data_IF_305771562054
#
_entry.id   IF_305771562054
#
_cell.length_a   1.000
_cell.length_b   1.000
_cell.length_c   1.000
_cell.angle_alpha   90.00
_cell.angle_beta   90.00
_cell.angle_gamma   90.00
#
_symmetry.space_group_name_H-M   'P 1'
#
loop_
_entity.id
_entity.type
_entity.pdbx_description
1 polymer ?
#
# COMPACT_ATOMS: atom_id res chain seq x y z
N UNK A 1 16.62 -10.79 2.06
CA UNK A 1 15.18 -9.94 2.11
C UNK A 1 14.31 -11.45 0.76
N UNK A 2 13.53 -11.76 1.71
CA UNK A 2 12.51 -12.54 0.96
C UNK A 2 11.13 -12.46 0.63
N UNK A 3 10.70 -12.46 0.17
CA UNK A 3 9.21 -12.08 -0.82
C UNK A 3 8.44 -13.43 -1.46
N UNK A 4 7.30 -13.82 -0.74
CA UNK A 4 6.51 -14.88 -0.51
C UNK A 4 5.19 -14.66 -1.14
N UNK A 5 4.64 -15.64 -1.78
CA UNK A 5 3.74 -15.76 -3.08
C UNK A 5 3.23 -15.17 -4.60
N UNK A 6 2.82 -15.98 -5.16
CA UNK A 6 2.79 -15.83 -6.96
C UNK A 6 2.36 -14.20 -7.01
N UNK A 7 1.63 -13.46 -6.44
CA UNK A 7 1.72 -12.38 -7.03
C UNK A 7 2.54 -11.07 -6.61
N UNK A 8 2.97 -11.26 -5.44
CA UNK A 8 4.15 -10.40 -4.92
C UNK A 8 5.41 -10.66 -5.48
N UNK A 9 5.84 -11.54 -5.72
CA UNK A 9 7.27 -11.94 -6.36
C UNK A 9 6.97 -11.99 -7.93
N UNK A 10 5.66 -12.06 -8.50
CA UNK A 10 5.79 -11.20 -9.91
C UNK A 10 5.58 -10.22 -10.34
N UNK A 11 5.21 -9.27 -9.31
CA UNK A 11 5.40 -7.73 -8.96
C UNK A 11 6.57 -7.47 -8.78
N UNK A 12 7.71 -7.90 -8.30
CA UNK A 12 8.81 -7.52 -7.81
C UNK A 12 9.77 -8.15 -9.01
N UNK A 13 9.58 -9.13 -9.68
CA UNK A 13 10.15 -9.40 -11.09
C UNK A 13 9.76 -8.68 -11.96
N UNK A 14 8.90 -8.13 -11.88
CA UNK A 14 8.50 -6.53 -13.01
C UNK A 14 8.73 -5.85 -12.93
N UNK A 15 9.33 -5.59 -11.30
CA UNK A 15 10.00 -3.77 -11.31
C UNK A 15 11.29 -4.04 -11.35
N UNK A 16 12.23 -5.42 -10.93
CA UNK A 16 13.32 -5.71 -11.57
C UNK A 16 13.82 -5.59 -12.85
N UNK A 17 12.42 -6.23 -13.95
CA UNK A 17 12.35 -5.93 -15.52
C UNK A 17 12.22 -4.12 -15.80
N UNK A 18 12.02 -3.50 -15.58
CA UNK A 18 11.48 -2.39 -15.58
C UNK A 18 12.49 -1.45 -15.30
N UNK A 19 13.17 -1.53 -13.89
CA UNK A 19 14.90 -0.66 -13.87
C UNK A 19 16.18 -0.98 -14.09
N UNK A 20 16.13 -2.25 -14.72
CA UNK A 20 16.89 -3.25 -15.22
C UNK A 20 18.44 -3.19 -14.06
N UNK A 21 17.94 -3.36 -12.71
CA UNK A 21 18.61 -3.88 -12.10
C UNK A 21 18.03 -4.77 -11.30
N UNK A 22 18.80 -5.98 -11.62
CA UNK A 22 18.65 -7.10 -11.03
C UNK A 22 20.03 -7.50 -9.32
N UNK A 23 19.32 -7.42 -8.16
CA UNK A 23 20.32 -8.02 -7.00
C UNK A 23 21.44 -9.30 -7.56
N UNK A 24 22.68 -9.10 -7.86
CA UNK A 24 23.45 -10.48 -7.94
C UNK A 24 23.12 -11.66 -7.06
N UNK A 25 22.94 -11.66 -6.46
CA UNK A 25 22.73 -12.50 -5.42
C UNK A 25 20.74 -12.81 -5.22
N UNK A 26 19.91 -12.38 -6.26
CA UNK A 26 19.02 -12.97 -6.37
C UNK A 26 18.16 -14.28 -7.24
N UNK A 27 17.70 -14.86 -6.12
CA UNK A 27 17.66 -16.38 -6.50
C UNK A 27 15.51 -16.49 -6.78
N UNK A 28 14.97 -17.72 -7.53
CA UNK A 28 13.56 -17.95 -7.25
C UNK A 28 13.65 -19.24 -6.30
N UNK A 29 13.08 -19.51 -5.19
CA UNK A 29 12.83 -20.41 -4.67
C UNK A 29 11.92 -21.11 -5.08
N UNK A 30 11.13 -22.29 -5.48
CA UNK A 30 9.99 -23.30 -6.11
C UNK A 30 10.20 -24.45 -5.35
N UNK A 31 9.02 -24.73 -4.73
CA UNK A 31 8.15 -25.48 -4.28
C UNK A 31 8.08 -27.10 -4.67
N UNK A 32 8.77 -27.78 -5.17
CA UNK A 32 8.55 -29.18 -5.83
C UNK A 32 7.39 -29.70 -5.67
N UNK A 33 6.57 -29.35 -6.98
CA UNK A 33 5.16 -29.99 -7.30
C UNK A 33 5.00 -30.64 -8.26
N UNK A 34 3.76 -31.76 -8.57
CA UNK A 34 3.25 -31.97 -9.68
C UNK A 34 3.64 -30.99 -11.31
N UNK A 35 4.53 -31.17 -12.16
CA UNK A 35 4.73 -30.07 -13.54
C UNK A 35 3.77 -29.00 -13.61
N UNK A 36 2.05 -30.14 -13.64
CA UNK A 36 1.07 -28.92 -13.76
C UNK A 36 0.45 -27.63 -13.14
N UNK A 37 1.28 -27.39 -12.06
CA UNK A 37 1.12 -26.82 -11.28
C UNK A 37 2.29 -25.65 -11.05
N UNK A 38 3.07 -25.26 -11.54
CA UNK A 38 4.40 -24.20 -11.47
C UNK A 38 3.53 -23.01 -11.92
N UNK A 39 3.85 -22.24 -11.25
CA UNK A 39 3.45 -20.77 -11.83
C UNK A 39 4.59 -20.35 -12.93
N UNK A 40 4.05 -20.95 -14.54
CA UNK A 40 4.57 -20.87 -15.85
C UNK A 40 5.40 -19.07 -16.03
N UNK A 41 4.13 -18.19 -15.72
CA UNK A 41 4.52 -16.54 -15.90
C UNK A 41 5.60 -16.56 -15.03
N UNK A 42 5.71 -16.62 -13.62
CA UNK A 42 6.70 -16.05 -13.27
C UNK A 42 8.08 -17.13 -13.60
N UNK A 43 8.02 -17.87 -13.55
CA UNK A 43 9.25 -18.85 -14.13
C UNK A 43 10.01 -18.23 -15.06
N UNK A 44 9.23 -18.06 -16.31
CA UNK A 44 9.36 -17.35 -17.18
C UNK A 44 10.48 -16.31 -17.61
N UNK A 45 9.70 -15.10 -16.46
CA UNK A 45 10.01 -13.80 -16.05
C UNK A 45 11.30 -13.57 -15.54
N UNK A 46 11.52 -14.66 -14.61
CA UNK A 46 12.78 -15.29 -13.60
C UNK A 46 13.91 -15.15 -14.52
N UNK A 47 13.81 -16.10 -15.67
CA UNK A 47 14.03 -16.59 -16.60
C UNK A 47 15.20 -15.72 -17.42
N UNK A 48 14.24 -15.00 -18.18
CA UNK A 48 14.15 -13.47 -19.05
C UNK A 48 15.47 -12.28 -18.30
N UNK A 49 15.04 -12.41 -16.73
CA UNK A 49 16.12 -11.70 -15.86
C UNK A 49 17.34 -11.90 -15.30
N UNK A 50 17.41 -13.37 -15.87
CA UNK A 50 18.92 -14.34 -15.10
C UNK A 50 18.98 -14.51 -14.02
N UNK A 51 18.15 -14.79 -13.31
CA UNK A 51 17.53 -15.07 -11.97
C UNK A 51 17.83 -16.37 -11.58
N UNK A 52 18.55 -17.04 -10.44
CA UNK A 52 19.14 -18.18 -10.14
C UNK A 52 17.87 -18.61 -9.93
N UNK A 53 17.20 -20.31 -10.78
CA UNK A 53 16.01 -21.11 -9.63
C UNK A 53 16.71 -21.99 -9.24
N UNK A 54 16.16 -22.44 -8.01
CA UNK A 54 16.41 -23.63 -6.87
C UNK A 54 14.57 -24.15 -6.94
N UNK A 55 14.75 -25.36 -6.80
CA UNK A 55 13.97 -26.51 -6.47
C UNK A 55 13.72 -27.19 -5.24
N UNK A 56 13.11 -26.69 -4.06
CA UNK A 56 13.01 -27.82 -2.96
C UNK A 56 12.08 -28.59 -2.77
N UNK A 57 12.43 -29.39 -2.19
CA UNK A 57 11.08 -30.38 -2.17
C UNK A 57 10.25 -30.27 -1.21
N UNK A 58 9.07 -30.37 -0.90
CA UNK A 58 8.00 -30.26 -0.33
C UNK A 58 8.25 -30.53 1.05
N UNK A 59 8.79 -31.50 1.68
CA UNK A 59 8.75 -31.28 3.21
C UNK A 59 9.92 -30.63 3.93
N UNK A 60 11.20 -29.88 2.55
CA UNK A 60 12.39 -29.06 3.40
C UNK A 60 11.43 -27.36 2.89
N UNK A 61 10.97 -27.54 2.29
CA UNK A 61 9.83 -26.11 1.66
C UNK A 61 9.05 -25.81 2.80
N UNK A 62 8.50 -26.93 3.10
CA UNK A 62 7.28 -26.12 4.22
C UNK A 62 7.75 -26.36 5.64
N UNK A 63 8.86 -26.98 5.96
CA UNK A 63 9.52 -26.95 7.41
C UNK A 63 10.27 -25.66 6.94
N UNK A 64 10.80 -24.92 6.51
CA UNK A 64 11.71 -23.69 6.34
C UNK A 64 10.63 -22.70 6.21
N UNK A 65 9.53 -22.63 5.44
CA UNK A 65 8.49 -21.72 4.99
C UNK A 65 7.26 -21.85 5.36
N UNK A 66 6.80 -22.74 5.76
CA UNK A 66 5.06 -23.27 6.32
C UNK A 66 4.75 -22.18 7.05
N UNK A 67 4.99 -21.25 7.76
CA UNK A 67 4.73 -20.11 8.73
C UNK A 67 4.42 -18.93 7.95
N UNK A 68 5.00 -18.94 6.07
CA UNK A 68 4.35 -17.75 5.49
C UNK A 68 3.55 -18.21 4.19
N UNK A 69 2.48 -17.42 3.46
CA UNK A 69 1.78 -17.76 2.72
C UNK A 69 2.88 -17.64 1.34
N UNK A 70 3.33 -18.90 1.13
CA UNK A 70 4.13 -18.52 -0.13
C UNK A 70 3.42 -19.36 -1.47
N UNK A 71 2.50 -19.99 -1.46
CA UNK A 71 1.56 -19.98 -2.14
C UNK A 71 2.72 -21.28 -3.48
N UNK A 72 3.90 -21.88 -2.51
CA UNK A 72 5.25 -22.64 -3.92
C UNK A 72 5.77 -21.72 -4.07
N UNK A 73 6.24 -20.55 -3.75
CA UNK A 73 7.00 -19.53 -4.67
C UNK A 73 7.66 -18.38 -3.73
N UNK A 74 9.02 -18.51 -3.27
CA UNK A 74 10.06 -17.36 -3.04
C UNK A 74 10.58 -16.34 -3.66
N UNK A 75 11.18 -15.54 -3.67
CA UNK A 75 12.17 -14.65 -4.38
C UNK A 75 13.05 -14.25 -3.01
N UNK A 76 14.20 -14.85 -3.28
CA UNK A 76 15.30 -14.44 -2.00
C UNK A 76 16.45 -13.40 -3.17
N UNK A 77 17.00 -12.36 -2.01
CA UNK A 77 18.05 -11.58 -2.51
C UNK A 77 18.34 -10.62 -1.39
N UNK A 78 19.71 -10.02 -1.17
CA UNK A 78 20.25 -9.12 -0.20
C UNK A 78 21.26 -9.96 0.49
N UNK A 79 21.55 -10.67 0.33
CA UNK A 79 22.49 -11.83 1.22
C UNK A 79 22.11 -12.14 2.20
N UNK A 80 20.57 -12.56 2.27
CA UNK A 80 20.01 -13.75 3.30
C UNK A 80 20.49 -15.45 3.07
N UNK A 81 21.44 -15.77 3.66
CA UNK A 81 21.56 -17.19 4.08
C UNK A 81 20.73 -17.67 5.18
N UNK A 82 19.61 -18.32 4.76
CA UNK A 82 18.78 -18.98 6.43
C UNK A 82 20.21 -20.43 6.38
N UNK A 83 20.41 -20.06 7.70
CA UNK A 83 21.04 -20.94 8.30
C UNK A 83 19.65 -20.71 9.43
N UNK A 84 19.56 -22.08 10.30
CA UNK A 84 18.05 -22.19 11.07
C UNK A 84 18.94 -21.70 12.27
N UNK A 85 18.73 -20.78 12.63
CA UNK A 85 18.54 -20.84 14.43
C UNK A 85 17.64 -19.04 14.95
N UNK A 86 17.16 -19.03 15.30
CA UNK A 86 16.81 -18.14 16.53
C UNK A 86 16.18 -16.55 16.05
N UNK A 87 15.19 -15.83 15.95
CA UNK A 87 15.04 -14.75 16.43
C UNK A 87 15.81 -13.49 15.43
N UNK A 88 15.23 -12.79 14.33
CA UNK A 88 15.48 -12.15 13.92
C UNK A 88 14.98 -11.85 12.99
N UNK A 89 13.47 -10.90 13.07
CA UNK A 89 12.06 -11.07 12.28
C UNK A 89 13.22 -9.63 10.81
N UNK A 90 13.53 -10.47 9.73
CA UNK A 90 13.60 -10.02 8.43
C UNK A 90 12.08 -9.09 8.31
N UNK A 91 12.39 -8.02 8.36
CA UNK A 91 10.99 -7.09 8.13
C UNK A 91 11.39 -6.63 6.62
N UNK A 92 9.73 -7.66 5.91
CA UNK A 92 9.63 -7.12 4.52
C UNK A 92 9.62 -5.55 4.44
N UNK A 93 10.62 -5.06 4.01
CA UNK A 93 10.74 -3.35 3.59
C UNK A 93 9.61 -2.75 2.97
N UNK A 94 8.39 -2.44 3.26
CA UNK A 94 8.00 -1.92 2.55
C UNK A 94 8.02 -0.40 2.13
N UNK A 95 7.89 -0.21 1.43
CA UNK A 95 8.82 1.41 0.97
C UNK A 95 8.26 2.25 1.99
N UNK A 96 8.46 3.29 2.57
CA UNK A 96 8.63 4.18 3.67
C UNK A 96 9.27 5.58 3.78
N UNK A 97 8.18 6.53 3.62
CA UNK A 97 9.04 8.02 3.43
C UNK A 97 9.20 8.78 4.74
N UNK A 98 10.20 9.83 4.73
CA UNK A 98 10.01 10.81 5.95
C UNK A 98 9.18 11.60 5.52
N UNK A 99 8.51 12.08 6.51
CA UNK A 99 7.79 13.35 6.81
C UNK A 99 8.14 14.23 5.63
N UNK A 100 9.92 14.75 6.38
CA UNK A 100 10.42 16.18 5.54
C UNK A 100 10.31 15.51 3.74
N UNK A 101 10.72 14.34 3.34
CA UNK A 101 10.93 14.00 2.09
C UNK A 101 9.62 14.03 1.33
N UNK A 102 8.80 13.32 2.29
CA UNK A 102 7.44 13.72 1.40
C UNK A 102 6.83 15.19 1.16
N UNK A 103 7.19 15.48 1.69
CA UNK A 103 6.68 16.80 1.99
C UNK A 103 7.28 17.99 0.68
N UNK A 104 8.93 17.70 0.87
CA UNK A 104 9.49 18.26 -0.30
C UNK A 104 9.62 17.83 -1.41
N UNK A 105 9.18 16.18 -1.64
CA UNK A 105 8.73 16.10 -3.30
C UNK A 105 7.65 16.30 -3.62
N UNK A 106 5.96 16.78 -2.91
CA UNK A 106 5.02 17.18 -3.08
C UNK A 106 4.93 19.14 -3.07
N UNK A 107 5.87 19.07 -2.76
CA UNK A 107 6.47 20.71 -2.93
C UNK A 107 6.66 20.96 -4.50
N UNK A 108 7.32 20.10 -4.93
CA UNK A 108 7.52 19.90 -6.71
C UNK A 108 7.24 19.69 -7.40
N UNK A 109 6.17 18.90 -7.19
CA UNK A 109 5.00 18.48 -7.65
C UNK A 109 3.79 19.12 -8.53
N UNK A 110 3.21 19.47 -9.67
CA UNK A 110 2.23 20.34 -9.74
C UNK A 110 1.04 19.35 -9.13
N UNK A 111 0.91 18.10 -9.37
CA UNK A 111 -0.31 17.35 -9.04
C UNK A 111 0.42 16.59 -7.94
N UNK A 112 -0.35 16.10 -6.75
CA UNK A 112 -0.09 15.43 -6.05
C UNK A 112 -1.78 14.52 -5.26
N UNK A 113 -1.84 13.30 -5.10
CA UNK A 113 -2.69 12.62 -4.50
C UNK A 113 -2.19 12.45 -3.18
N UNK A 114 -2.64 12.48 -1.91
CA UNK A 114 -2.28 11.68 -0.60
C UNK A 114 -3.68 11.20 0.11
N UNK A 115 -3.22 9.90 0.39
CA UNK A 115 -4.52 9.43 1.54
C UNK A 115 -4.00 9.19 3.03
N UNK A 116 -4.66 10.07 3.96
CA UNK A 116 -4.47 10.00 5.38
C UNK A 116 -5.54 9.06 6.10
N UNK A 117 -4.74 7.99 6.90
CA UNK A 117 -5.74 7.69 7.48
C UNK A 117 -5.92 7.56 8.62
N UNK A 118 -7.01 7.98 9.35
CA UNK A 118 -7.08 8.45 10.88
C UNK A 118 -8.03 7.33 12.01
N UNK A 119 -6.77 6.51 11.72
CA UNK A 119 -6.97 5.19 12.98
C UNK A 119 -7.81 3.99 12.29
N UNK A 120 -7.34 4.06 11.05
CA UNK A 120 -7.67 2.50 10.55
C UNK A 120 -6.93 1.47 11.38
N UNK A 121 -8.00 0.54 11.68
CA UNK A 121 -7.09 -1.06 12.47
C UNK A 121 -7.49 -1.88 11.72
N UNK A 122 -8.15 -2.40 11.23
CA UNK A 122 -8.32 -3.15 10.23
C UNK A 122 -7.62 -3.27 9.02
N UNK A 123 -6.90 -4.85 9.13
CA UNK A 123 -5.84 -4.68 8.24
C UNK A 123 -6.61 -5.13 6.88
N UNK A 124 -7.00 -6.00 6.88
CA UNK A 124 -7.92 -6.23 5.33
C UNK A 124 -8.38 -4.83 4.97
N UNK A 125 -9.15 -3.76 6.03
CA UNK A 125 -9.24 -2.18 4.38
C UNK A 125 -8.20 -1.68 4.75
N UNK A 126 -6.95 -1.65 5.55
CA UNK A 126 -6.05 -0.99 4.77
C UNK A 126 -5.28 -1.71 3.60
N UNK A 127 -5.30 -3.06 3.65
CA UNK A 127 -4.91 -3.62 2.47
C UNK A 127 -5.53 -3.27 1.03
N UNK A 128 -6.78 -3.06 1.38
CA UNK A 128 -7.91 -2.68 0.09
C UNK A 128 -7.75 -1.10 -0.07
N UNK A 129 -7.63 -0.34 0.81
CA UNK A 129 -7.22 1.14 0.52
C UNK A 129 -5.93 1.53 -0.48
N UNK A 130 -4.79 0.65 0.40
CA UNK A 130 -3.67 0.32 -0.71
C UNK A 130 -3.65 0.22 -2.00
N UNK A 131 -4.26 -0.86 -2.25
CA UNK A 131 -4.81 -1.19 -3.68
C UNK A 131 -5.37 -0.07 -3.99
N UNK A 132 -6.80 0.54 -3.73
CA UNK A 132 -7.54 1.44 -4.05
C UNK A 132 -6.03 3.12 -4.49
N UNK A 133 -5.78 2.86 -3.65
CA UNK A 133 -4.32 4.49 -3.70
C UNK A 133 -3.19 4.51 -4.49
N UNK A 134 -2.78 2.85 -4.73
CA UNK A 134 -2.38 3.03 -5.93
C UNK A 134 -2.55 3.21 -7.25
N UNK A 135 -3.81 2.29 -7.60
CA UNK A 135 -4.67 2.05 -8.79
C UNK A 135 -4.75 3.53 -9.29
N UNK A 136 -5.53 4.42 -8.03
CA UNK A 136 -6.02 5.91 -8.66
C UNK A 136 -4.62 6.70 -8.35
N UNK A 137 -3.37 6.30 -8.36
CA UNK A 137 -2.16 7.12 -8.63
C UNK A 137 -2.03 8.30 -7.43
N UNK A 138 -2.40 7.58 -6.23
CA UNK A 138 -1.96 8.11 -4.61
C UNK A 138 0.07 8.30 -4.71
N UNK A 139 0.23 8.93 -4.51
CA UNK A 139 1.70 9.35 -4.64
C UNK A 139 2.08 8.80 -2.82
N UNK A 140 1.65 8.62 -1.51
CA UNK A 140 1.39 8.51 -0.62
C UNK A 140 0.64 8.25 0.19
N UNK A 141 0.48 7.21 1.15
CA UNK A 141 -0.56 6.84 2.64
C UNK A 141 0.00 7.24 3.89
N UNK A 142 -0.79 8.23 4.35
CA UNK A 142 -0.06 8.66 5.34
C UNK A 142 -0.85 7.62 6.80
N UNK A 143 -0.23 7.21 7.62
CA UNK A 143 -0.52 6.24 8.64
C UNK A 143 -0.27 7.22 10.44
N UNK A 144 -1.25 6.99 11.04
CA UNK A 144 -0.76 7.06 12.43
C UNK A 144 0.13 6.49 12.98
N UNK A 145 1.43 6.61 13.80
CA UNK A 145 1.63 5.81 14.45
C UNK A 145 1.23 4.38 15.99
N UNK A 146 -0.09 5.30 16.24
CA UNK A 146 -0.34 4.43 17.45
C UNK A 146 -1.96 4.23 17.18
N UNK A 147 -2.97 3.48 17.10
CA UNK A 147 -3.97 2.72 17.05
C UNK A 147 -4.19 2.92 15.72
N UNK A 148 -3.59 2.25 14.69
CA UNK A 148 -3.58 2.17 13.54
C UNK A 148 -3.03 0.99 12.74
N UNK A 149 -3.69 -0.08 11.74
CA UNK A 149 -2.85 -1.23 11.47
C UNK A 149 -1.47 -0.51 10.75
N UNK A 150 -0.76 -1.23 11.05
CA UNK A 150 0.69 -1.36 10.64
C UNK A 150 0.66 -1.81 9.03
N UNK A 151 1.49 -1.78 8.30
CA UNK A 151 1.77 -2.34 6.88
C UNK A 151 2.40 -3.44 7.13
N UNK A 152 2.11 -4.83 7.31
CA UNK A 152 2.27 -6.11 7.19
C UNK A 152 2.11 -6.85 6.15
N UNK A 153 2.67 -8.31 5.76
CA UNK A 153 2.65 -9.60 5.13
C UNK A 153 0.78 -9.63 4.83
N UNK A 154 0.30 -9.26 5.55
CA UNK A 154 -1.80 -9.43 5.73
C UNK A 154 -1.93 -8.60 5.05
N UNK A 155 -1.85 -7.29 5.19
CA UNK A 155 -1.95 -5.60 4.52
C UNK A 155 -1.10 -6.02 3.05
N UNK A 156 -0.05 -6.59 2.52
CA UNK A 156 0.36 -6.60 1.56
C UNK A 156 -0.29 -7.80 0.61
N UNK A 157 -0.59 -8.99 1.42
CA UNK A 157 -1.03 -10.07 0.54
C UNK A 157 -2.84 -9.19 0.08
N UNK A 158 -3.42 -8.35 0.98
CA UNK A 158 -5.00 -8.05 0.83
C UNK A 158 -4.82 -6.70 -0.42
N UNK A 159 -3.40 -6.21 -0.39
CA UNK A 159 -3.56 -4.99 -1.68
C UNK A 159 -2.88 -5.63 -2.96
N UNK A 160 -2.79 -7.00 -2.58
CA UNK A 160 -2.57 -7.66 -4.24
C UNK A 160 -1.02 -7.24 -4.72
N UNK A 161 -0.22 -6.82 -3.99
CA UNK A 161 1.33 -6.34 -4.27
C UNK A 161 1.03 -4.85 -3.68
N UNK A 162 0.38 -3.79 -3.74
CA UNK A 162 0.25 -2.72 -3.84
C UNK A 162 1.02 -2.07 -2.61
N UNK A 163 1.36 -2.40 -1.28
CA UNK A 163 2.45 -2.20 0.00
C UNK A 163 3.85 -2.17 -0.45
N UNK A 164 4.16 -2.57 -1.96
CA UNK A 164 5.23 -2.75 -2.15
C UNK A 164 5.82 -2.08 -3.31
N UNK A 165 4.97 -1.35 -3.43
CA UNK A 165 5.01 -0.21 -4.39
C UNK A 165 4.90 1.43 -4.15
N UNK A 166 3.67 1.09 -3.22
CA UNK A 166 3.10 2.33 -2.59
C UNK A 166 3.76 3.32 -0.96
N UNK A 167 4.47 4.29 -1.57
CA UNK A 167 5.02 4.60 0.18
C UNK A 167 4.12 5.05 1.00
N UNK A 168 4.40 4.70 2.08
CA UNK A 168 3.61 5.07 3.49
C UNK A 168 4.70 5.54 4.63
N UNK A 169 3.79 6.69 5.21
CA UNK A 169 4.60 7.70 6.12
C UNK A 169 3.65 7.43 7.13
N UNK A 170 4.54 7.29 8.64
CA UNK A 170 4.13 7.06 9.65
C UNK A 170 4.09 8.58 10.37
N UNK A 171 3.28 8.84 11.04
CA UNK A 171 3.28 9.94 11.66
C UNK A 171 2.79 9.83 12.64
N UNK A 172 3.64 10.65 14.27
CA UNK A 172 2.74 10.57 15.60
C UNK A 172 1.56 11.93 15.87
N UNK A 173 1.67 12.87 15.74
CA UNK A 173 0.46 13.93 14.98
C UNK A 173 -0.12 13.98 13.60
N UNK A 174 -1.15 13.34 13.48
CA UNK A 174 -1.65 13.66 12.54
C UNK A 174 -2.09 15.03 12.01
N UNK A 175 -2.91 16.03 12.91
CA UNK A 175 -2.95 17.40 12.78
C UNK A 175 -2.07 18.26 12.62
N UNK A 176 -0.41 17.88 13.14
CA UNK A 176 0.54 18.99 12.84
C UNK A 176 1.16 18.38 11.19
N UNK A 177 0.70 17.01 11.15
CA UNK A 177 1.09 16.71 9.57
C UNK A 177 0.32 17.64 8.53
N UNK A 178 -1.20 17.48 8.96
CA UNK A 178 -1.74 18.30 8.35
C UNK A 178 -1.62 19.63 7.99
N UNK A 179 -1.30 20.43 8.82
CA UNK A 179 -0.92 22.30 9.35
C UNK A 179 0.80 22.05 8.25
N UNK A 180 1.72 21.15 8.45
CA UNK A 180 2.77 20.97 7.20
C UNK A 180 2.31 20.72 5.68
N UNK A 181 1.15 19.52 5.47
CA UNK A 181 0.54 19.83 4.17
C UNK A 181 0.14 21.06 3.42
N UNK A 182 -0.28 21.53 4.75
CA UNK A 182 -1.06 22.70 3.87
C UNK A 182 -0.12 23.89 3.26
N UNK A 183 0.76 23.88 4.03
CA UNK A 183 2.12 24.82 3.84
C UNK A 183 2.53 24.69 2.72
N UNK A 184 2.34 22.91 2.01
CA UNK A 184 3.23 22.60 0.51
C UNK A 184 2.42 23.29 -0.97
N UNK A 185 0.80 23.49 -0.16
CA UNK A 185 -0.04 23.82 -1.10
C UNK A 185 -1.43 22.72 -0.94
N UNK A 186 -1.31 22.07 -0.16
CA UNK A 186 -2.38 20.54 -0.46
C UNK A 186 -3.47 21.41 0.32
N UNK A 187 -4.86 20.91 -0.33
CA UNK A 187 -6.07 21.25 -0.05
C UNK A 187 -6.76 19.52 1.00
N UNK A 188 -7.21 19.78 1.81
CA UNK A 188 -7.49 18.76 2.87
C UNK A 188 -8.85 18.72 3.09
N UNK A 189 -9.33 17.32 2.34
CA UNK A 189 -11.05 16.62 2.38
C UNK A 189 -11.05 15.52 3.30
N UNK A 190 -11.75 15.96 4.15
CA UNK A 190 -12.32 15.30 5.13
C UNK A 190 -13.54 14.42 4.73
N UNK A 191 -13.34 13.08 4.61
CA UNK A 191 -14.13 12.05 4.62
C UNK A 191 -15.45 11.85 5.38
N UNK A 192 -16.52 12.60 5.28
CA UNK A 192 -18.09 12.24 6.51
C UNK A 192 -18.99 12.22 5.67
N UNK A 193 -19.81 11.55 6.71
CA UNK A 193 -21.44 11.48 6.01
C UNK A 193 -22.42 12.74 5.53
N UNK A 194 -21.84 13.31 6.36
CA UNK A 194 -22.43 14.94 6.33
C UNK A 194 -21.59 16.29 5.79
N UNK A 195 -21.46 16.43 4.53
CA UNK A 195 -20.54 17.11 4.05
C UNK A 195 -21.31 17.67 2.61
N UNK A 196 -20.57 18.15 1.62
CA UNK A 196 -20.47 18.45 0.02
C UNK A 196 -20.11 17.16 -0.83
N UNK A 197 -21.19 17.22 -1.48
CA UNK A 197 -21.17 15.82 -2.60
C UNK A 197 -19.54 15.77 -3.23
N UNK A 198 -19.18 14.80 -3.32
CA UNK A 198 -17.76 14.64 -3.63
C UNK A 198 -18.32 15.01 -5.41
N UNK A 199 -19.14 14.96 -5.98
CA UNK A 199 -19.66 14.98 -7.37
C UNK A 199 -18.90 16.75 -8.22
N UNK A 200 -20.01 17.55 -6.63
CA UNK A 200 -20.00 19.34 -6.93
C UNK A 200 -18.60 19.64 -6.42
N UNK A 201 -17.48 19.03 -5.90
CA UNK A 201 -16.35 19.61 -5.08
C UNK A 201 -15.59 19.56 -6.37
N UNK A 202 -14.82 20.51 -6.30
CA UNK A 202 -13.73 21.22 -7.76
C UNK A 202 -12.46 20.48 -6.83
N UNK A 203 -11.68 19.56 -6.58
CA UNK A 203 -10.47 19.06 -6.08
C UNK A 203 -9.46 19.49 -6.80
N UNK A 204 -8.90 20.36 -5.95
CA UNK A 204 -7.33 20.76 -6.08
C UNK A 204 -6.32 19.97 -6.47
N UNK A 205 -5.09 20.67 -7.35
CA UNK A 205 -4.53 19.72 -7.75
C UNK A 205 -3.19 18.88 -7.04
N UNK A 206 -3.75 19.78 -5.95
CA UNK A 206 -2.57 18.87 -4.79
C UNK A 206 -3.33 18.57 -3.51
N UNK A 207 -3.98 17.18 -3.44
CA UNK A 207 -5.61 16.95 -2.74
C UNK A 207 -4.80 15.70 -1.59
N UNK A 208 -5.12 15.73 -0.23
CA UNK A 208 -5.04 14.80 0.92
C UNK A 208 -6.75 14.31 1.02
N UNK A 209 -7.16 13.28 1.29
CA UNK A 209 -8.16 12.42 1.22
C UNK A 209 -7.67 11.83 2.86
N UNK A 210 -8.66 12.46 3.75
CA UNK A 210 -8.59 12.26 5.11
C UNK A 210 -10.18 11.16 5.06
N UNK A 211 -9.30 9.74 5.78
CA UNK A 211 -10.53 8.78 6.15
C UNK A 211 -9.98 8.33 7.51
N UNK A 212 -11.78 7.76 7.84
CA UNK A 212 -11.53 8.07 9.17
C UNK A 212 -11.68 6.47 9.40
N UNK A 213 -11.94 5.97 11.44
CA UNK A 213 -12.17 4.38 11.33
C UNK A 213 -13.34 4.09 11.12
N UNK A 214 -14.26 3.03 11.00
CA UNK A 214 -15.20 2.20 10.62
C UNK A 214 -16.17 2.98 12.03
N UNK A 215 -16.82 3.38 11.98
CA UNK A 215 -18.26 3.62 13.26
C UNK A 215 -18.00 4.99 13.83
N UNK A 216 -16.50 5.47 14.33
CA UNK A 216 -15.98 6.37 15.18
C UNK A 216 -16.15 7.61 14.08
N UNK A 217 -15.40 7.72 13.30
CA UNK A 217 -15.10 8.32 12.26
C UNK A 217 -13.89 8.87 11.91
N UNK A 218 -13.39 10.28 11.44
CA UNK A 218 -12.38 11.04 11.75
C UNK A 218 -12.45 11.77 12.81
N UNK A 219 -11.54 11.47 13.88
CA UNK A 219 -10.86 12.40 14.76
C UNK A 219 -11.47 13.97 14.64
N UNK A 220 -12.42 14.84 15.72
CA UNK A 220 -12.36 15.93 15.84
C UNK A 220 -11.54 16.97 15.24
N UNK A 221 -10.17 16.98 16.17
CA UNK A 221 -9.41 17.81 15.71
C UNK A 221 -8.51 17.94 14.03
N UNK A 222 -8.65 16.28 13.74
CA UNK A 222 -8.20 16.25 12.95
C UNK A 222 -9.08 16.50 11.66
N UNK A 223 -10.82 16.49 11.80
CA UNK A 223 -11.90 16.57 11.03
C UNK A 223 -12.24 18.33 11.17
N UNK A 224 -11.71 19.28 11.90
CA UNK A 224 -11.43 20.82 12.14
C UNK A 224 -10.50 21.12 11.38
N UNK A 225 -9.49 20.50 10.99
CA UNK A 225 -8.41 20.75 9.76
C UNK A 225 -8.75 20.72 8.62
N UNK A 226 -9.97 19.86 8.25
CA UNK A 226 -10.14 20.22 6.64
C UNK A 226 -10.47 21.30 6.34
N UNK A 227 -10.24 21.62 5.13
CA UNK A 227 -10.86 22.58 3.99
C UNK A 227 -12.05 22.27 3.59
N UNK A 228 -12.50 21.03 3.70
CA UNK A 228 -13.90 20.61 2.95
C UNK A 228 -14.28 19.03 3.49
N UNK A 229 -15.33 19.39 3.98
CA UNK A 229 -16.08 17.90 4.37
C UNK A 229 -16.55 17.65 2.96
N UNK A 230 -15.94 16.25 2.72
CA UNK A 230 -16.39 15.33 1.81
C UNK A 230 -17.43 14.12 1.64
N UNK A 231 -18.92 14.16 0.92
CA UNK A 231 -20.08 12.85 1.31
C UNK A 231 -19.68 12.21 0.05
N UNK A 232 -19.76 11.05 -0.15
CA UNK A 232 -20.35 9.88 -1.05
C UNK A 232 -22.26 10.37 -0.83
N UNK A 233 -22.78 10.71 -1.91
CA UNK A 233 -24.41 10.44 -1.76
C UNK A 233 -24.92 9.20 -1.60
N UNK A 234 -25.34 8.50 -0.49
CA UNK A 234 -25.88 7.35 -0.59
C UNK A 234 -27.24 7.53 0.00
N UNK A 235 -28.42 6.34 0.19
CA UNK A 235 -29.69 6.45 0.63
C UNK A 235 -29.50 5.78 2.01
N UNK A 236 -30.47 6.35 2.62
CA UNK A 236 -30.69 6.26 4.65
C UNK A 236 -30.73 4.66 4.70
N UNK A 237 -30.79 3.64 4.25
CA UNK A 237 -30.51 2.64 4.55
C UNK A 237 -29.93 1.82 5.04
N UNK A 238 -28.14 2.10 4.96
CA UNK A 238 -27.53 1.55 6.12
C UNK A 238 -26.80 3.30 6.45
N UNK A 239 -26.24 2.85 7.61
CA UNK A 239 -25.66 3.98 8.19
C UNK A 239 -24.65 4.55 7.35
N UNK A 240 -23.25 3.46 7.17
CA UNK A 240 -22.25 3.99 5.97
C UNK A 240 -21.44 3.04 5.18
N UNK A 241 -20.90 3.13 4.08
CA UNK A 241 -20.24 2.43 3.34
C UNK A 241 -18.95 1.69 3.71
N UNK A 242 -18.36 0.57 3.94
CA UNK A 242 -17.27 0.33 4.35
C UNK A 242 -15.77 1.24 3.63
N UNK A 243 -14.86 1.61 4.99
CA UNK A 243 -14.37 2.51 4.47
C UNK A 243 -13.45 2.17 3.25
N UNK A 244 -12.82 1.31 2.92
CA UNK A 244 -12.04 1.04 1.49
C UNK A 244 -12.88 1.10 0.20
N UNK A 245 -13.94 0.68 0.39
CA UNK A 245 -15.24 1.12 -0.54
C UNK A 245 -14.98 2.81 -0.78
N UNK A 246 -15.14 3.40 0.48
CA UNK A 246 -15.65 4.70 0.15
C UNK A 246 -14.22 5.75 0.00
N UNK A 247 -13.06 4.74 0.21
CA UNK A 247 -11.88 5.51 -0.37
C UNK A 247 -11.70 5.16 -1.92
N UNK A 248 -12.10 4.18 -2.13
CA UNK A 248 -12.21 3.52 -3.85
C UNK A 248 -12.55 4.69 -4.58
N UNK A 249 -14.06 5.16 -4.49
CA UNK A 249 -14.98 6.06 -4.64
C UNK A 249 -14.55 7.46 -5.22
N UNK A 250 -13.73 8.08 -3.55
CA UNK A 250 -13.39 9.32 -3.50
C UNK A 250 -12.29 9.27 -4.18
N UNK A 251 -11.54 8.29 -4.44
CA UNK A 251 -10.21 8.29 -5.30
C UNK A 251 -9.92 8.14 -6.45
N UNK A 252 -11.04 7.74 -6.98
CA UNK A 252 -11.79 7.58 -8.35
C UNK A 252 -12.07 8.74 -9.10
N UNK A 253 -12.98 9.77 -7.66
CA UNK A 253 -13.49 11.21 -8.85
C UNK A 253 -12.27 11.90 -8.86
N UNK A 254 -11.35 11.92 -7.81
CA UNK A 254 -10.07 12.90 -7.32
C UNK A 254 -9.23 12.81 -9.04
N UNK A 255 -8.79 11.13 -8.92
CA UNK A 255 -8.25 10.77 -9.86
C UNK A 255 -8.78 11.40 -11.49
N UNK A 256 -9.68 11.17 -11.56
CA UNK A 256 -10.60 11.69 -12.86
C UNK A 256 -10.76 12.90 -13.30
N UNK A 257 -10.95 14.01 -11.88
CA UNK A 257 -11.11 15.35 -12.12
C UNK A 257 -9.45 15.70 -12.38
N UNK A 258 -8.32 15.39 -11.80
CA UNK A 258 -7.49 15.94 -11.60
C UNK A 258 -6.46 15.20 -13.09
N UNK A 259 -6.86 13.70 -14.28
CA UNK A 259 -6.21 13.55 -15.22
C UNK A 259 -7.13 14.31 -16.54
N UNK A 260 -8.18 15.20 -16.30
CA UNK A 260 -8.88 16.23 -17.19
C UNK A 260 -8.46 17.80 -16.76
N UNK A 261 -7.73 17.94 -15.92
CA UNK A 261 -7.11 19.58 -15.86
C UNK A 261 -5.59 19.00 -16.24
#
# INVERSE_FOLDING_TARGET
>A
MDIFGRNPVKEKLSDFRRRNNVPSDCRLILRENDKSHYPTDIITLAESLGIQMEYMHRREFDGQYGRYSHQGVILSFGGSSHSAKNDDKSQETYPTAGVADMLRDIENKDKSIIVLLDGIKDVGNLGAILRSALLFNADYVILPKDNSAAVNETAAKRSAGAAFKLPTVTVTNVARCIDELKKVGCWIYAADMNGTDIGSIDFADKSVIVMGEEGSGIRRLVRDKADIIATIPTNDKLDSLNVSVSTGIILYEVNRQLQQK
#
